data_IF_932210480523
#
_entry.id   IF_932210480523
#
_cell.length_a   1.000
_cell.length_b   1.000
_cell.length_c   1.000
_cell.angle_alpha   90.00
_cell.angle_beta   90.00
_cell.angle_gamma   90.00
#
_symmetry.space_group_name_H-M   'P 1'
#
loop_
_entity.id
_entity.type
_entity.pdbx_description
1 polymer ?
#
# COMPACT_ATOMS: atom_id res chain seq x y z
N UNK A 1 -13.49 3.13 -4.71
CA UNK A 1 -14.16 1.73 -5.20
C UNK A 1 -13.58 0.73 -5.76
N UNK A 2 -13.74 -0.71 -5.86
CA UNK A 2 -13.52 -1.43 -5.55
C UNK A 2 -13.35 -2.89 -7.80
N UNK A 3 -12.63 -2.96 -7.70
CA UNK A 3 -12.42 -3.68 -9.43
C UNK A 3 -13.08 -4.78 -9.57
N UNK A 4 -13.09 -5.63 -7.99
CA UNK A 4 -13.51 -7.25 -8.22
C UNK A 4 -12.67 -8.17 -9.06
N UNK A 5 -12.43 -9.33 -9.13
CA UNK A 5 -11.73 -10.46 -9.88
C UNK A 5 -11.31 -9.72 -11.16
N UNK A 6 -10.07 -9.95 -11.68
CA UNK A 6 -9.51 -9.70 -12.73
C UNK A 6 -8.63 -10.56 -13.31
N UNK A 7 -7.55 -10.76 -14.20
CA UNK A 7 -6.79 -11.47 -14.69
C UNK A 7 -5.49 -10.94 -14.61
N UNK A 8 -4.26 -11.20 -14.23
CA UNK A 8 -2.85 -10.61 -14.43
C UNK A 8 -2.15 -11.40 -14.99
N UNK A 9 -0.85 -11.29 -15.53
CA UNK A 9 0.18 -11.95 -15.78
C UNK A 9 1.22 -13.18 -14.26
N UNK A 10 1.08 -13.60 -13.65
CA UNK A 10 2.57 -14.02 -13.00
C UNK A 10 3.53 -14.25 -12.97
N UNK A 11 4.28 -14.02 -12.16
CA UNK A 11 5.62 -14.11 -12.33
C UNK A 11 6.26 -15.33 -13.15
N UNK A 12 6.89 -14.97 -14.20
CA UNK A 12 7.55 -16.12 -15.19
C UNK A 12 9.10 -16.91 -14.46
N UNK A 13 9.34 -16.51 -13.55
CA UNK A 13 10.51 -17.28 -12.93
C UNK A 13 9.64 -18.29 -11.67
N UNK A 14 9.87 -19.60 -11.58
CA UNK A 14 9.39 -20.04 -10.70
C UNK A 14 11.05 -20.44 -9.66
N UNK A 15 10.78 -20.38 -8.05
CA UNK A 15 11.91 -20.18 -7.17
C UNK A 15 11.09 -21.40 -6.34
N UNK A 16 11.28 -22.35 -6.18
CA UNK A 16 10.34 -23.22 -4.91
C UNK A 16 10.75 -23.04 -3.37
N UNK A 17 12.10 -22.15 -3.33
CA UNK A 17 12.05 -21.79 -1.94
C UNK A 17 11.40 -20.62 -1.64
N UNK A 18 10.80 -19.60 -2.43
CA UNK A 18 10.49 -18.32 -2.68
C UNK A 18 8.91 -18.00 -3.43
N UNK A 19 7.98 -18.80 -3.14
CA UNK A 19 6.94 -18.47 -3.80
C UNK A 19 6.26 -17.14 -4.03
N UNK A 20 6.63 -16.56 -4.93
CA UNK A 20 5.73 -15.18 -5.37
C UNK A 20 4.26 -15.29 -5.50
N UNK A 21 3.86 -14.37 -4.38
CA UNK A 21 2.14 -13.95 -4.44
C UNK A 21 1.99 -12.91 -4.76
N UNK A 22 0.91 -12.74 -5.52
CA UNK A 22 -0.28 -11.53 -6.20
C UNK A 22 -1.10 -11.30 -5.76
N UNK A 23 -0.79 -10.26 -5.01
CA UNK A 23 -2.32 -9.38 -4.72
C UNK A 23 -2.74 -8.50 -5.31
N UNK A 24 -3.91 -7.93 -4.65
CA UNK A 24 -4.90 -6.77 -5.63
C UNK A 24 -3.77 -5.23 -5.57
N UNK A 25 -3.65 -4.41 -6.49
CA UNK A 25 -2.92 -3.33 -6.69
C UNK A 25 -3.56 -2.32 -5.14
N UNK A 26 -2.84 -1.60 -4.55
CA UNK A 26 -3.65 -0.57 -3.93
C UNK A 26 -3.95 0.10 -3.71
N UNK A 27 -5.33 0.59 -2.84
CA UNK A 27 -6.10 1.87 -3.21
C UNK A 27 -5.04 3.47 -3.18
N UNK A 28 -5.79 4.20 -3.73
CA UNK A 28 -4.83 5.61 -3.67
C UNK A 28 -5.13 5.88 -2.33
N UNK A 29 -3.98 6.05 -1.41
CA UNK A 29 -3.60 6.66 -0.16
C UNK A 29 -4.11 5.19 0.89
N UNK A 30 -4.12 4.28 0.34
CA UNK A 30 -4.64 2.57 1.43
C UNK A 30 -3.43 2.55 2.33
N UNK A 31 -2.09 2.66 2.01
CA UNK A 31 -1.22 2.80 2.98
C UNK A 31 -0.45 3.92 3.93
N UNK A 32 -1.28 5.16 3.48
CA UNK A 32 -0.44 6.47 4.04
C UNK A 32 -0.58 6.73 5.41
N UNK A 33 -1.37 5.76 6.25
CA UNK A 33 -1.53 6.76 7.91
C UNK A 33 -0.49 5.68 8.24
N UNK A 34 -0.71 4.02 7.66
CA UNK A 34 -0.03 2.67 8.11
C UNK A 34 1.87 3.22 8.23
N UNK A 35 2.13 3.88 7.01
CA UNK A 35 3.54 3.93 7.08
C UNK A 35 3.88 4.79 7.54
N UNK A 36 3.09 6.23 7.41
CA UNK A 36 3.62 7.56 8.11
C UNK A 36 3.97 7.42 9.70
N UNK A 37 2.77 6.73 10.07
CA UNK A 37 2.51 6.59 11.79
C UNK A 37 3.27 5.33 12.03
N UNK A 38 3.57 4.26 11.44
CA UNK A 38 3.57 2.94 12.00
C UNK A 38 5.28 2.43 11.00
N UNK A 39 5.92 3.28 10.59
CA UNK A 39 7.46 2.65 9.63
C UNK A 39 7.80 3.66 10.49
N UNK A 40 7.87 5.62 9.75
CA UNK A 40 8.19 6.32 10.15
C UNK A 40 7.80 7.19 11.39
N UNK A 41 7.00 6.91 12.19
CA UNK A 41 6.87 7.08 13.45
C UNK A 41 6.52 8.52 13.47
N UNK A 42 5.07 9.44 12.78
CA UNK A 42 4.64 10.76 12.92
C UNK A 42 3.33 10.20 13.95
N UNK A 43 3.74 11.39 14.44
CA UNK A 43 2.67 11.90 15.78
C UNK A 43 1.15 11.91 14.74
N UNK A 44 -0.23 12.02 15.70
CA UNK A 44 -1.09 12.21 15.29
C UNK A 44 -1.09 13.63 14.88
N UNK A 45 -0.35 14.66 15.41
CA UNK A 45 -0.99 16.17 14.67
C UNK A 45 -0.30 16.00 13.55
N UNK A 46 0.90 15.82 13.47
CA UNK A 46 1.95 16.22 12.33
C UNK A 46 1.02 14.94 10.91
N UNK A 47 0.44 13.82 11.45
CA UNK A 47 -0.31 14.02 10.30
C UNK A 47 -1.46 14.55 9.63
N UNK A 48 -2.16 15.13 11.16
CA UNK A 48 -3.36 15.90 10.52
C UNK A 48 -3.01 17.07 9.34
N UNK A 49 -1.80 17.23 10.23
CA UNK A 49 -1.12 18.92 9.62
C UNK A 49 -0.85 19.05 8.10
N UNK A 50 -0.18 17.16 8.07
CA UNK A 50 -0.21 17.19 6.44
C UNK A 50 -1.32 16.82 5.88
N UNK A 51 -2.10 16.30 6.17
CA UNK A 51 -3.50 15.84 5.02
C UNK A 51 -4.14 17.34 4.77
N UNK A 52 -4.47 18.38 6.45
CA UNK A 52 -5.03 19.87 6.23
C UNK A 52 -4.22 20.80 5.01
N UNK A 53 -2.54 20.52 4.65
CA UNK A 53 -2.01 21.23 3.98
C UNK A 53 -2.15 21.01 2.81
N UNK A 54 -2.65 18.90 2.50
CA UNK A 54 -2.85 18.83 1.10
C UNK A 54 -1.71 18.25 0.60
N UNK A 55 -0.68 17.80 1.59
CA UNK A 55 0.36 17.33 1.24
C UNK A 55 0.15 15.80 1.15
N UNK A 56 -0.76 15.05 2.01
CA UNK A 56 -1.22 13.51 1.82
C UNK A 56 -2.27 13.53 1.54
#
# INVERSE_FOLDING_TARGET
>A
PERGPFTTVGNPIKLSDSPTHITTPPLLGQHTEEILIGELGLGDEELRLLKANGVV
#
